data_IF_205124135554
#
_entry.id   IF_205124135554
#
_cell.length_a   1.000
_cell.length_b   1.000
_cell.length_c   1.000
_cell.angle_alpha   90.00
_cell.angle_beta   90.00
_cell.angle_gamma   90.00
#
_symmetry.space_group_name_H-M   'P 1'
#
loop_
_entity.id
_entity.type
_entity.pdbx_description
1 polymer ?
#
# COMPACT_ATOMS: atom_id res chain seq x y z
N UNK A 1 -21.47 22.66 -3.36
CA UNK A 1 -20.56 21.91 -3.54
C UNK A 1 -20.55 20.54 -2.77
N UNK A 2 -21.19 19.91 -3.38
CA UNK A 2 -21.45 18.01 -2.87
C UNK A 2 -19.68 17.63 -2.67
N UNK A 3 -19.40 17.52 -1.58
CA UNK A 3 -18.07 16.87 -1.77
C UNK A 3 -17.81 15.02 -1.89
N UNK A 4 -17.94 14.73 -3.20
CA UNK A 4 -18.28 13.38 -3.07
C UNK A 4 -16.76 12.92 -2.69
N UNK A 5 -17.36 12.07 -1.12
CA UNK A 5 -16.37 11.68 -0.39
C UNK A 5 -15.97 10.17 -1.33
N UNK A 6 -15.15 10.45 -2.07
CA UNK A 6 -14.34 9.18 -2.56
C UNK A 6 -13.90 8.09 -1.63
N UNK A 7 -14.66 7.01 -1.40
CA UNK A 7 -13.78 6.03 -0.19
C UNK A 7 -13.05 5.11 -0.94
N UNK A 8 -11.59 5.55 -0.36
CA UNK A 8 -10.36 5.16 -0.89
C UNK A 8 -10.60 3.41 -0.43
N UNK A 9 -10.62 3.01 -1.58
CA UNK A 9 -10.33 1.36 -0.89
C UNK A 9 -8.68 0.99 -0.73
N UNK A 10 -8.28 1.02 -0.04
CA UNK A 10 -7.11 -0.42 0.19
C UNK A 10 -7.37 -1.68 0.10
N UNK A 11 -7.13 -1.53 -1.11
CA UNK A 11 -7.18 -3.19 -1.55
C UNK A 11 -5.23 -3.62 -1.84
N UNK A 12 -5.31 -4.78 -2.16
CA UNK A 12 -3.88 -5.34 -2.65
C UNK A 12 -3.51 -4.57 -3.92
N UNK A 13 -3.77 -4.32 -4.90
CA UNK A 13 -3.74 -3.99 -6.35
C UNK A 13 -3.82 -2.51 -6.01
N UNK A 14 -4.10 -1.74 -5.18
CA UNK A 14 -4.39 -0.24 -5.44
C UNK A 14 -3.13 0.07 -4.09
N UNK A 15 -2.61 -0.71 -3.35
CA UNK A 15 -1.56 -0.48 -2.46
C UNK A 15 -0.20 -0.37 -4.16
N UNK A 16 -0.12 -2.25 -4.39
CA UNK A 16 0.90 -2.07 -5.44
C UNK A 16 0.76 -1.24 -6.35
N UNK A 17 -0.17 -0.54 -6.92
CA UNK A 17 -0.50 0.59 -7.88
C UNK A 17 0.40 1.68 -7.45
N UNK A 18 -0.18 1.75 -6.41
CA UNK A 18 0.28 3.29 -5.67
C UNK A 18 1.78 3.55 -5.21
N UNK A 19 2.53 2.34 -5.17
CA UNK A 19 3.89 2.18 -5.06
C UNK A 19 4.45 2.31 -6.54
N UNK A 20 3.94 1.29 -7.60
CA UNK A 20 4.72 1.52 -8.80
C UNK A 20 4.32 2.83 -9.35
N UNK A 21 3.29 3.65 -9.16
CA UNK A 21 3.30 5.05 -9.89
C UNK A 21 4.06 5.97 -9.09
N UNK A 22 4.71 5.88 -8.09
CA UNK A 22 5.82 6.24 -7.45
C UNK A 22 7.10 5.64 -7.77
N UNK A 23 7.31 4.77 -8.97
CA UNK A 23 8.44 4.12 -9.80
C UNK A 23 9.61 3.91 -8.05
N UNK A 24 9.00 3.15 -6.89
CA UNK A 24 9.54 2.64 -6.01
C UNK A 24 9.75 0.81 -6.06
N UNK A 25 10.52 0.44 -5.89
CA UNK A 25 10.41 -1.40 -5.15
C UNK A 25 10.11 -1.75 -3.92
N UNK A 26 9.24 -2.64 -4.02
CA UNK A 26 8.66 -3.10 -2.84
C UNK A 26 9.63 -2.60 -1.56
N UNK A 27 10.97 -2.92 -1.76
CA UNK A 27 12.23 -2.97 -0.67
C UNK A 27 12.58 -0.84 -0.10
N UNK A 28 12.28 -0.51 -1.29
CA UNK A 28 12.32 1.06 -1.10
C UNK A 28 11.12 1.53 -0.64
N UNK A 29 10.02 1.24 -0.74
CA UNK A 29 8.57 1.10 -0.28
C UNK A 29 8.77 1.02 1.06
N UNK A 30 9.23 -0.19 1.75
CA UNK A 30 8.82 -0.83 3.09
C UNK A 30 9.78 0.18 3.98
N UNK A 31 11.26 0.63 3.27
CA UNK A 31 12.15 1.26 3.78
C UNK A 31 11.57 2.80 4.57
N UNK A 32 10.71 3.28 3.22
CA UNK A 32 9.98 4.24 3.49
C UNK A 32 8.79 4.41 4.68
N UNK A 33 8.22 3.65 4.69
CA UNK A 33 7.22 2.94 5.26
C UNK A 33 7.47 2.83 6.63
N UNK A 34 8.67 2.23 6.67
CA UNK A 34 9.84 1.91 8.22
C UNK A 34 9.12 0.52 8.23
N UNK A 35 8.90 -0.33 7.68
CA UNK A 35 8.16 -1.86 7.79
C UNK A 35 8.90 -2.76 7.39
N UNK A 36 9.04 -4.24 7.43
CA UNK A 36 9.77 -5.25 6.60
C UNK A 36 10.16 -5.32 5.04
N UNK A 37 9.73 -5.27 4.46
CA UNK A 37 9.90 -5.57 2.82
C UNK A 37 8.93 -6.85 2.92
N UNK A 38 8.68 -8.19 3.34
CA UNK A 38 7.83 -9.07 3.90
C UNK A 38 6.00 -8.19 4.08
N UNK A 39 5.96 -7.35 4.89
CA UNK A 39 4.73 -6.70 4.99
C UNK A 39 4.39 -5.90 3.64
N UNK A 40 5.56 -5.52 3.08
CA UNK A 40 4.69 -4.83 1.68
C UNK A 40 4.34 -6.10 0.84
N UNK A 41 5.02 -6.78 0.68
CA UNK A 41 4.67 -8.00 -0.12
C UNK A 41 3.72 -9.04 0.19
N UNK A 42 2.94 -8.79 1.54
CA UNK A 42 1.69 -9.46 1.95
C UNK A 42 0.76 -8.50 1.99
N UNK A 43 1.01 -7.45 1.84
CA UNK A 43 0.06 -6.63 1.25
C UNK A 43 -0.02 -6.20 0.45
N UNK A 44 0.42 -6.44 -0.88
CA UNK A 44 0.10 -6.63 -2.15
C UNK A 44 0.11 -7.83 -2.80
N UNK A 45 0.04 -8.67 -2.24
CA UNK A 45 -0.74 -10.23 -2.48
C UNK A 45 -2.11 -10.57 -1.75
N UNK A 46 -2.36 -9.84 -1.10
CA UNK A 46 -3.55 -9.40 -0.26
C UNK A 46 -3.56 -10.95 0.81
N UNK A 47 -2.06 -11.42 1.40
CA UNK A 47 -1.90 -12.03 2.47
C UNK A 47 -2.60 -11.46 3.83
N UNK A 48 -2.27 -10.07 4.43
CA UNK A 48 -2.46 -9.72 5.44
C UNK A 48 -2.84 -8.06 4.92
N UNK A 49 -2.99 -7.32 5.85
CA UNK A 49 -4.28 -5.97 5.55
C UNK A 49 -2.47 -5.33 6.85
N UNK A 50 -2.84 -3.55 6.24
CA UNK A 50 -1.78 -3.35 6.89
C UNK A 50 -2.50 -2.99 8.28
N UNK A 51 -2.14 -3.37 9.76
CA UNK A 51 -2.64 -2.95 11.47
C UNK A 51 -1.78 -2.35 11.85
N UNK A 52 -2.59 -0.96 11.66
CA UNK A 52 -1.31 -0.13 12.51
C UNK A 52 -1.17 -0.42 14.29
N UNK A 53 -0.39 -0.84 14.40
CA UNK A 53 0.12 -0.95 15.95
C UNK A 53 1.27 -0.06 16.20
#
# INVERSE_FOLDING_TARGET
MIIQTKKVVFSQESIKKFRAEMDFSQQEWATILNVGGVSVSRWETGESKPSGT
#
